data_IF_836191752304
#
_entry.id   IF_836191752304
#
_cell.length_a   1.000
_cell.length_b   1.000
_cell.length_c   1.000
_cell.angle_alpha   90.00
_cell.angle_beta   90.00
_cell.angle_gamma   90.00
#
_symmetry.space_group_name_H-M   'P 1'
#
loop_
_entity.id
_entity.type
_entity.pdbx_description
1 polymer ?
#
# COMPACT_ATOMS: atom_id res chain seq x y z
N UNK A 1 -33.37 44.06 46.74
CA UNK A 1 -31.85 43.79 46.31
C UNK A 1 -31.84 42.39 45.31
N UNK A 2 -32.18 42.44 44.28
CA UNK A 2 -32.31 41.81 43.14
C UNK A 2 -31.57 40.43 42.58
N UNK A 3 -32.12 39.18 42.74
CA UNK A 3 -31.71 37.52 42.47
C UNK A 3 -31.00 37.82 41.04
N UNK A 4 -29.76 37.34 40.64
CA UNK A 4 -29.47 37.60 39.50
C UNK A 4 -28.63 36.02 38.79
N UNK A 5 -29.95 34.99 38.38
CA UNK A 5 -30.27 33.79 37.87
C UNK A 5 -29.00 34.35 36.08
N UNK A 6 -27.72 33.38 36.45
CA UNK A 6 -26.90 33.31 35.65
C UNK A 6 -27.43 32.62 34.17
N UNK A 7 -28.22 32.98 33.03
CA UNK A 7 -28.75 32.44 31.72
C UNK A 7 -27.87 31.98 31.04
N UNK A 8 -28.15 30.65 30.62
CA UNK A 8 -27.34 30.27 29.90
C UNK A 8 -27.78 30.33 28.64
N UNK A 9 -26.02 30.33 27.86
CA UNK A 9 -26.59 30.96 26.11
C UNK A 9 -26.10 29.13 25.57
N UNK A 10 -26.99 28.42 25.24
CA UNK A 10 -26.84 27.15 24.32
C UNK A 10 -25.84 27.47 22.87
N UNK A 11 -25.41 27.49 22.12
CA UNK A 11 -24.59 27.19 20.97
C UNK A 11 -25.46 26.47 20.15
N UNK A 12 -26.14 26.93 18.82
CA UNK A 12 -26.75 25.96 18.02
C UNK A 12 -25.92 25.11 17.07
N UNK A 13 -25.93 23.77 17.36
CA UNK A 13 -25.32 22.66 16.88
C UNK A 13 -25.48 23.33 15.00
N UNK A 14 -24.01 23.21 14.81
CA UNK A 14 -24.02 23.34 12.92
C UNK A 14 -24.43 22.21 12.31
N UNK A 15 -25.35 21.95 11.53
CA UNK A 15 -25.92 20.68 10.33
C UNK A 15 -24.52 20.47 9.91
N UNK A 16 -24.72 18.72 9.64
CA UNK A 16 -23.04 18.44 9.43
C UNK A 16 -23.38 18.36 7.61
N UNK A 17 -23.01 19.99 6.93
CA UNK A 17 -23.50 19.67 5.75
C UNK A 17 -22.38 18.47 5.16
N UNK A 18 -22.86 17.65 4.36
CA UNK A 18 -21.96 16.48 3.44
C UNK A 18 -21.26 17.25 2.54
N UNK A 19 -20.20 17.05 3.09
CA UNK A 19 -19.20 17.55 2.26
C UNK A 19 -18.65 16.64 0.63
N UNK A 20 -19.29 17.10 -0.16
CA UNK A 20 -19.49 16.66 -1.37
C UNK A 20 -17.54 16.19 -1.47
N UNK A 21 -17.48 14.95 -1.95
CA UNK A 21 -16.29 13.88 -1.81
C UNK A 21 -15.95 14.52 -3.29
N UNK A 22 -15.27 15.64 -3.74
CA UNK A 22 -14.39 15.67 -4.62
C UNK A 22 -13.30 14.13 -5.11
N UNK A 23 -14.08 13.53 -5.97
CA UNK A 23 -13.53 12.10 -6.23
C UNK A 23 -12.41 12.79 -7.13
N UNK A 24 -11.34 13.03 -6.68
CA UNK A 24 -10.04 13.04 -7.80
C UNK A 24 -9.85 11.84 -7.90
N UNK A 25 -9.14 11.24 -8.96
CA UNK A 25 -8.56 10.10 -9.75
C UNK A 25 -7.11 10.04 -9.28
N UNK A 26 -7.11 9.41 -7.89
CA UNK A 26 -5.64 9.04 -7.68
C UNK A 26 -4.68 7.98 -8.91
N UNK A 27 -3.82 8.69 -9.16
CA UNK A 27 -3.16 8.16 -10.37
C UNK A 27 -2.30 6.97 -9.53
N UNK A 28 -2.18 5.86 -10.49
CA UNK A 28 -1.12 4.70 -9.95
C UNK A 28 -0.46 4.55 -8.95
N UNK A 29 0.21 4.29 -7.97
CA UNK A 29 0.58 4.31 -6.68
C UNK A 29 2.24 4.21 -7.51
N UNK A 30 2.91 5.90 -7.08
CA UNK A 30 3.66 6.13 -7.50
C UNK A 30 4.85 6.32 -6.37
N UNK A 31 5.34 5.10 -5.73
CA UNK A 31 6.58 5.14 -4.76
C UNK A 31 7.74 5.68 -5.09
N UNK A 32 7.79 7.27 -4.78
CA UNK A 32 8.75 7.95 -4.18
C UNK A 32 10.32 7.45 -4.08
N UNK A 33 11.20 7.41 -5.00
CA UNK A 33 12.40 7.17 -4.44
C UNK A 33 12.88 5.63 -4.99
N UNK A 34 14.11 5.66 -6.01
CA UNK A 34 15.00 4.38 -6.59
C UNK A 34 14.27 3.02 -7.17
N UNK A 35 14.20 3.23 -8.53
CA UNK A 35 13.71 1.72 -9.20
C UNK A 35 14.35 0.73 -8.53
N UNK A 36 12.98 0.39 -8.08
CA UNK A 36 12.87 -1.39 -7.69
C UNK A 36 12.34 -1.60 -8.33
N UNK A 37 12.67 -2.98 -9.72
CA UNK A 37 11.87 -3.21 -10.84
C UNK A 37 11.32 -4.94 -10.32
N UNK A 38 11.52 -5.10 -8.92
CA UNK A 38 10.55 -6.27 -8.47
C UNK A 38 9.14 -5.92 -8.14
N UNK A 39 9.48 -4.65 -7.37
CA UNK A 39 8.07 -3.99 -6.80
C UNK A 39 7.54 -3.70 -8.15
N UNK A 40 7.89 -2.74 -9.31
CA UNK A 40 7.39 -2.14 -10.59
C UNK A 40 6.95 -3.53 -11.25
N UNK A 41 6.97 -4.21 -11.33
CA UNK A 41 6.88 -5.95 -11.80
C UNK A 41 5.25 -6.00 -10.88
N UNK A 42 5.63 -6.21 -9.26
CA UNK A 42 4.53 -7.02 -8.49
C UNK A 42 3.41 -5.88 -8.37
N UNK A 43 3.31 -4.97 -9.17
CA UNK A 43 2.21 -3.78 -8.97
C UNK A 43 2.20 -4.03 -10.58
N UNK A 44 2.41 -4.40 -11.65
CA UNK A 44 2.38 -4.00 -12.74
C UNK A 44 1.04 -5.41 -12.79
N UNK A 45 1.65 -6.49 -12.48
CA UNK A 45 1.01 -8.05 -12.04
C UNK A 45 -0.15 -8.14 -11.59
N UNK A 46 -0.16 -7.42 -9.98
CA UNK A 46 -1.24 -6.98 -9.69
C UNK A 46 -2.42 -6.44 -10.05
N UNK A 47 -1.65 -5.02 -10.55
CA UNK A 47 -3.02 -4.09 -11.72
C UNK A 47 -3.35 -5.31 -12.65
N UNK A 48 -2.41 -5.82 -13.79
CA UNK A 48 -3.14 -6.70 -14.54
C UNK A 48 -4.18 -7.46 -14.50
N UNK A 49 -4.50 -7.92 -12.89
CA UNK A 49 -5.00 -8.87 -12.00
C UNK A 49 -6.40 -8.72 -11.33
N UNK A 50 -6.99 -7.16 -11.76
CA UNK A 50 -7.58 -6.14 -10.90
C UNK A 50 -7.27 -6.13 -9.27
N UNK A 51 -6.35 -7.08 -8.80
CA UNK A 51 -6.33 -6.47 -7.45
C UNK A 51 -5.82 -5.81 -6.89
N UNK A 52 -5.16 -4.73 -7.45
CA UNK A 52 -4.79 -3.07 -7.14
C UNK A 52 -6.18 -2.15 -7.49
N UNK A 53 -7.44 -2.38 -6.71
CA UNK A 53 -8.73 -2.06 -7.34
C UNK A 53 -8.79 -0.18 -7.40
N UNK A 54 -7.91 0.26 -7.29
CA UNK A 54 -7.62 1.77 -6.94
C UNK A 54 -8.74 2.52 -6.09
N UNK A 55 -9.09 1.75 -5.32
CA UNK A 55 -10.27 1.96 -4.33
C UNK A 55 -9.49 2.58 -3.49
N UNK A 56 -10.91 3.57 -2.72
CA UNK A 56 -9.96 4.23 -1.24
C UNK A 56 -9.14 3.75 -0.47
N UNK A 57 -7.79 4.30 0.42
CA UNK A 57 -7.11 3.92 0.70
C UNK A 57 -7.87 2.96 2.14
N UNK A 58 -7.79 2.06 2.61
CA UNK A 58 -7.97 1.43 3.61
C UNK A 58 -6.98 2.05 5.39
N UNK A 59 -7.98 2.07 5.66
CA UNK A 59 -6.59 3.01 6.99
C UNK A 59 -6.45 1.44 7.75
N UNK A 60 -5.31 1.08 8.15
CA UNK A 60 -5.23 0.14 8.76
C UNK A 60 -3.56 0.48 10.26
N UNK A 61 -4.09 -0.29 11.01
CA UNK A 61 -3.65 0.38 12.38
C UNK A 61 -2.96 -1.27 12.73
N UNK A 62 -1.59 -1.21 13.04
CA UNK A 62 -0.47 -2.29 13.37
C UNK A 62 0.40 -1.47 14.53
N UNK A 63 1.00 -2.64 15.47
CA UNK A 63 2.06 -2.63 15.50
C UNK A 63 3.27 -3.13 15.07
N UNK A 64 4.15 -2.70 14.45
CA UNK A 64 5.54 -3.00 14.01
C UNK A 64 6.74 -2.67 14.30
N UNK A 65 7.45 -3.82 14.32
CA UNK A 65 9.19 -3.81 14.65
C UNK A 65 9.33 -2.34 14.55
N UNK A 66 9.96 -1.19 14.75
CA UNK A 66 11.11 -0.19 14.03
C UNK A 66 12.14 -0.95 13.21
N UNK A 67 12.79 -1.15 13.62
CA UNK A 67 13.83 -2.13 13.28
C UNK A 67 13.48 -3.06 12.01
N UNK A 68 12.56 -4.19 11.53
CA UNK A 68 11.88 -4.25 10.49
C UNK A 68 11.51 -3.13 9.72
N UNK A 69 11.24 -2.72 10.14
CA UNK A 69 10.26 -1.07 9.05
C UNK A 69 11.67 -0.33 8.56
N UNK A 70 12.83 -0.20 9.28
CA UNK A 70 14.21 0.59 9.08
C UNK A 70 14.47 -0.58 7.74
N UNK A 71 14.84 -1.60 8.19
CA UNK A 71 15.59 -2.69 7.31
C UNK A 71 14.71 -2.71 6.27
N UNK A 72 13.14 -2.85 6.28
CA UNK A 72 12.66 -2.87 5.18
C UNK A 72 12.94 -1.63 3.94
N UNK A 73 12.69 -0.28 4.67
CA UNK A 73 12.61 0.91 3.98
C UNK A 73 14.28 0.86 3.46
N UNK A 74 15.22 0.57 3.78
CA UNK A 74 16.89 0.30 3.28
C UNK A 74 16.71 -0.60 2.00
N UNK A 75 15.99 -1.58 2.27
CA UNK A 75 16.13 -2.59 0.84
C UNK A 75 15.49 -2.42 0.09
N UNK A 76 14.53 -1.70 0.25
CA UNK A 76 13.31 -0.99 -0.58
C UNK A 76 13.56 0.79 -1.60
N UNK A 77 14.44 0.85 -0.69
CA UNK A 77 15.05 2.29 -0.76
C UNK A 77 13.66 3.65 -0.94
N UNK A 78 12.23 3.01 -0.04
CA UNK A 78 11.92 4.03 0.73
C UNK A 78 11.66 4.48 1.70
N UNK A 79 11.19 5.62 1.91
CA UNK A 79 11.20 6.53 3.44
C UNK A 79 10.09 6.92 4.09
N UNK A 80 8.99 6.54 3.33
CA UNK A 80 7.21 6.47 4.06
C UNK A 80 7.32 5.61 4.03
N UNK A 81 6.74 5.56 5.83
CA UNK A 81 6.06 3.59 6.25
C UNK A 81 5.16 2.94 5.32
N UNK A 82 4.40 3.90 5.25
CA UNK A 82 3.20 3.90 4.03
C UNK A 82 3.70 3.34 3.01
N UNK A 83 4.63 3.35 2.57
CA UNK A 83 4.83 2.44 1.34
C UNK A 83 6.11 1.43 1.60
N UNK A 84 6.45 1.66 2.09
CA UNK A 84 7.55 -0.19 2.78
C UNK A 84 6.14 -1.00 2.87
N UNK A 85 5.16 -0.61 3.66
CA UNK A 85 3.84 -1.64 3.84
C UNK A 85 3.37 -1.85 2.78
N UNK A 86 3.07 -0.59 1.68
CA UNK A 86 2.23 -1.20 0.63
C UNK A 86 3.31 -1.58 -0.49
N UNK A 87 4.51 -1.56 -0.37
CA UNK A 87 5.20 -2.36 -1.13
C UNK A 87 5.78 -3.40 -0.77
N UNK A 88 5.62 -3.82 0.65
CA UNK A 88 6.08 -5.36 1.11
C UNK A 88 4.96 -6.21 0.62
N UNK A 89 3.83 -5.65 1.28
CA UNK A 89 2.14 -5.94 0.77
C UNK A 89 2.23 -6.56 -0.79
N UNK A 90 3.24 -5.43 -1.81
CA UNK A 90 2.90 -5.67 -3.58
C UNK A 90 3.59 -6.88 -3.63
N UNK A 91 4.88 -6.60 -2.70
CA UNK A 91 5.49 -8.00 -2.76
C UNK A 91 5.38 -9.18 -2.93
N UNK A 92 4.92 -9.38 -1.43
CA UNK A 92 3.77 -10.69 -0.95
C UNK A 92 3.02 -11.68 -1.51
N UNK A 93 2.02 -10.14 -2.13
CA UNK A 93 0.72 -10.80 -2.86
C UNK A 93 1.30 -11.14 -4.34
N UNK A 94 2.05 -10.39 -4.94
CA UNK A 94 2.31 -11.00 -6.25
C UNK A 94 3.07 -12.38 -6.28
N UNK A 95 2.78 -13.07 -7.34
CA UNK A 95 2.78 -14.31 -7.56
C UNK A 95 4.15 -14.61 -8.02
N UNK A 96 4.68 -16.12 -6.85
CA UNK A 96 6.32 -15.88 -6.77
C UNK A 96 6.30 -16.59 -8.05
N UNK A 97 7.08 -16.26 -8.75
CA UNK A 97 7.72 -16.21 -10.46
C UNK A 97 9.05 -17.56 -10.06
N UNK A 98 9.35 -17.67 -9.29
CA UNK A 98 9.86 -19.36 -9.37
C UNK A 98 9.26 -20.34 -9.03
N UNK A 99 8.45 -19.85 -7.89
CA UNK A 99 7.03 -21.39 -7.59
C UNK A 99 5.82 -21.43 -9.16
N UNK A 100 5.91 -20.23 -9.63
CA UNK A 100 4.75 -20.19 -10.92
C UNK A 100 6.09 -20.88 -12.35
N UNK A 101 6.95 -20.88 -12.32
CA UNK A 101 8.05 -21.19 -13.50
C UNK A 101 7.76 -22.93 -13.05
N UNK A 102 8.41 -23.23 -11.54
CA UNK A 102 8.23 -24.16 -11.34
C UNK A 102 7.42 -25.09 -11.43
N UNK A 103 6.08 -24.62 -11.05
CA UNK A 103 4.97 -24.98 -11.98
C UNK A 103 4.02 -25.39 -12.83
N UNK A 104 4.68 -24.48 -13.78
CA UNK A 104 4.61 -24.19 -15.25
C UNK A 104 5.79 -25.24 -16.28
N UNK A 105 6.67 -25.58 -15.06
CA UNK A 105 7.75 -26.67 -16.12
C UNK A 105 8.13 -28.04 -15.20
N UNK A 106 6.45 -28.87 -15.13
CA UNK A 106 7.27 -29.99 -14.71
C UNK A 106 8.45 -30.85 -15.61
N UNK A 107 8.59 -31.66 -15.22
CA UNK A 107 10.08 -32.63 -15.68
C UNK A 107 10.62 -31.98 -17.04
N UNK A 108 11.10 -30.57 -17.43
CA UNK A 108 11.62 -30.42 -18.21
C UNK A 108 12.68 -28.93 -17.89
N UNK A 109 14.06 -29.86 -17.57
CA UNK A 109 15.36 -28.62 -17.73
C UNK A 109 15.53 -28.38 -19.17
N UNK A 110 14.95 -26.79 -20.13
CA UNK A 110 15.20 -27.43 -21.47
C UNK A 110 16.92 -27.14 -21.57
N UNK A 111 17.35 -28.11 -22.59
CA UNK A 111 18.18 -28.76 -23.29
C UNK A 111 19.48 -27.56 -23.19
N UNK A 112 19.21 -26.31 -23.31
CA UNK A 112 19.97 -25.32 -23.11
C UNK A 112 20.29 -25.03 -21.67
N UNK A 113 20.19 -25.39 -20.35
CA UNK A 113 20.66 -24.79 -19.50
C UNK A 113 22.05 -25.03 -19.32
N UNK A 114 23.02 -24.29 -19.71
CA UNK A 114 24.01 -24.61 -18.68
C UNK A 114 24.25 -23.84 -17.76
N UNK A 115 24.57 -24.48 -16.46
CA UNK A 115 24.85 -23.80 -15.42
C UNK A 115 26.38 -23.08 -15.61
N UNK A 116 26.50 -21.97 -15.18
CA UNK A 116 27.49 -21.02 -15.20
C UNK A 116 28.42 -21.49 -13.95
N UNK A 117 29.76 -22.27 -14.51
CA UNK A 117 30.81 -22.54 -13.29
C UNK A 117 31.29 -21.33 -13.14
#
# INVERSE_FOLDING_TARGET
>A
MADSRSRRKASPARPRGMAEVQQQPFGAPSFGSAPNPALDRAVTELAAKGAITGARSQKISARVDPGVLAAAAERLGLAHPSDVINASLALAAAPDRFKTWLRATPDRLTDDFEPAL
#
